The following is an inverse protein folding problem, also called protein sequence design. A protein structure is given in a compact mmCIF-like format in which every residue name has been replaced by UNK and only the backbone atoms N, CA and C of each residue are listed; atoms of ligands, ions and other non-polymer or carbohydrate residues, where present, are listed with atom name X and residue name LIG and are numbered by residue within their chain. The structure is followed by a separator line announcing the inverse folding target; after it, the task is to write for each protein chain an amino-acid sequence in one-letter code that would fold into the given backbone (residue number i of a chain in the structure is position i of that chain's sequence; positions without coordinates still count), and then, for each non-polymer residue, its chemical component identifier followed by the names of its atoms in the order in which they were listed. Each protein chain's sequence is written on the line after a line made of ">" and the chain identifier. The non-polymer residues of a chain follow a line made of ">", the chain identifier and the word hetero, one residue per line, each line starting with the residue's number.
data_IF_344330539293
#
_entry.id   IF_344330539293
#
_cell.length_a   1.000
_cell.length_b   1.000
_cell.length_c   1.000
_cell.angle_alpha   90.00
_cell.angle_beta   90.00
_cell.angle_gamma   90.00
#
_symmetry.space_group_name_H-M   'P 1'
#
loop_
_entity.id
_entity.type
_entity.pdbx_description
1 polymer ?
#
# COMPACT_ATOMS: atom_id res chain seq x y z
N UNK A 1 -24.40 -2.04 10.89
CA UNK A 1 -23.33 -2.74 10.41
C UNK A 1 -23.19 -3.82 9.98
N UNK A 2 -23.05 -4.29 8.99
CA UNK A 2 -23.05 -5.79 8.00
C UNK A 2 -21.57 -6.52 8.19
N UNK A 3 -21.38 -7.52 8.63
CA UNK A 3 -20.36 -8.57 8.96
C UNK A 3 -20.89 -9.83 7.48
N UNK A 4 -19.61 -9.58 7.34
CA UNK A 4 -19.30 -11.46 6.83
C UNK A 4 -19.15 -12.47 7.51
N UNK A 5 -18.36 -12.19 8.89
CA UNK A 5 -18.45 -12.96 10.10
C UNK A 5 -17.89 -12.34 11.01
N UNK A 6 -18.20 -13.15 12.74
CA UNK A 6 -18.31 -12.19 13.66
C UNK A 6 -16.31 -11.22 13.97
N UNK A 7 -16.18 -10.17 13.88
CA UNK A 7 -14.98 -9.77 14.10
C UNK A 7 -14.46 -10.38 15.19
N UNK A 8 -12.93 -10.65 15.52
CA UNK A 8 -12.18 -10.71 16.46
C UNK A 8 -12.20 -9.70 17.14
N UNK A 9 -11.84 -9.87 18.82
CA UNK A 9 -11.06 -9.26 19.96
C UNK A 9 -9.94 -8.25 19.66
N UNK A 10 -9.35 -9.22 18.74
CA UNK A 10 -7.96 -8.98 18.58
C UNK A 10 -7.15 -9.60 17.08
N UNK A 11 -6.77 -8.71 16.83
CA UNK A 11 -5.43 -9.21 16.00
C UNK A 11 -4.05 -8.80 15.54
N UNK A 12 -3.26 -9.51 14.79
CA UNK A 12 -1.95 -9.60 14.51
C UNK A 12 -1.55 -8.09 13.55
N UNK A 13 -0.76 -7.62 14.20
CA UNK A 13 0.03 -6.32 13.40
C UNK A 13 1.51 -6.17 13.31
N UNK A 14 2.28 -5.81 12.32
CA UNK A 14 3.63 -5.55 12.37
C UNK A 14 3.70 -3.59 12.49
N UNK A 15 3.85 -3.60 13.66
CA UNK A 15 3.73 -2.04 14.36
C UNK A 15 5.53 -1.27 14.62
N UNK A 16 5.61 -0.46 13.83
CA UNK A 16 6.78 0.57 13.52
C UNK A 16 6.64 1.34 14.91
N UNK A 17 7.32 1.00 16.04
CA UNK A 17 7.50 2.16 17.25
C UNK A 17 8.66 2.67 17.14
N UNK A 18 9.67 2.73 16.13
CA UNK A 18 10.87 3.20 16.35
C UNK A 18 11.77 3.42 15.29
N UNK A 19 13.08 3.58 15.07
CA UNK A 19 13.95 3.42 14.06
C UNK A 19 14.19 2.51 13.72
N UNK A 20 14.34 2.16 12.94
CA UNK A 20 14.74 0.52 12.58
C UNK A 20 13.70 -0.97 12.62
N UNK A 21 14.69 -2.15 12.30
CA UNK A 21 13.51 -3.11 11.99
C UNK A 21 13.87 -4.11 13.35
N UNK A 22 14.96 -3.49 14.18
CA UNK A 22 14.03 -3.96 15.44
C UNK A 22 12.84 -3.25 16.49
N UNK A 23 12.51 -2.15 15.67
CA UNK A 23 11.74 -1.67 16.13
C UNK A 23 10.04 -2.27 15.44
N UNK A 24 10.07 -2.75 14.51
CA UNK A 24 9.22 -2.93 13.75
C UNK A 24 8.60 -4.87 14.52
N UNK A 25 7.48 -4.48 15.17
CA UNK A 25 6.50 -5.63 16.15
C UNK A 25 7.52 -5.77 17.31
N UNK A 26 7.27 -6.84 17.93
CA UNK A 26 8.03 -7.23 19.59
C UNK A 26 9.22 -8.55 19.44
N UNK A 27 9.90 -8.38 19.31
CA UNK A 27 11.18 -9.73 19.47
C UNK A 27 10.67 -10.41 17.96
N UNK A 28 10.57 -9.44 17.37
CA UNK A 28 10.59 -10.40 15.49
C UNK A 28 9.71 -10.80 15.25
N UNK A 29 8.28 -10.41 16.03
CA UNK A 29 6.85 -11.12 15.86
C UNK A 29 5.92 -10.06 15.58
N UNK A 30 4.95 -10.12 15.10
CA UNK A 30 3.89 -9.27 15.25
C UNK A 30 3.61 -9.16 16.22
N UNK A 31 2.30 -7.79 17.06
CA UNK A 31 2.03 -7.70 17.74
C UNK A 31 0.74 -8.23 17.88
N UNK A 32 0.35 -8.44 19.30
CA UNK A 32 -1.05 -8.53 19.54
C UNK A 32 -1.93 -7.70 19.53
N UNK A 33 -3.01 -7.08 18.96
CA UNK A 33 -3.93 -5.66 19.22
C UNK A 33 -4.81 -5.93 19.28
N UNK A 34 -5.99 -5.09 19.63
CA UNK A 34 -7.50 -4.83 19.99
C UNK A 34 -7.21 -4.46 18.13
N UNK A 35 -8.62 -5.41 18.53
CA UNK A 35 -9.15 -4.84 17.06
C UNK A 35 -9.83 -3.49 16.94
N UNK A 36 -9.52 -2.56 15.59
CA UNK A 36 -9.54 -1.21 15.36
C UNK A 36 -11.02 -1.00 15.81
N UNK A 37 -11.17 0.22 16.43
CA UNK A 37 -12.73 0.92 16.60
C UNK A 37 -13.00 1.02 15.15
N UNK A 38 -14.25 0.82 14.90
CA UNK A 38 -15.05 1.08 13.43
C UNK A 38 -16.42 1.57 13.81
N UNK A 39 -16.95 2.52 13.15
CA UNK A 39 -18.46 3.14 13.07
C UNK A 39 -19.06 2.67 11.71
N UNK A 40 -20.05 3.41 11.77
CA UNK A 40 -21.28 3.15 10.39
C UNK A 40 -20.90 4.11 9.26
N UNK A 41 -20.22 4.96 8.97
CA UNK A 41 -19.30 5.69 8.08
C UNK A 41 -17.94 4.56 7.76
N UNK A 42 -17.69 3.62 7.60
CA UNK A 42 -16.59 3.03 7.66
C UNK A 42 -16.86 1.56 7.19
N UNK A 43 -15.92 1.39 6.56
CA UNK A 43 -15.69 -0.14 6.03
C UNK A 43 -14.72 -1.19 7.24
N UNK A 44 -14.62 -2.53 7.15
CA UNK A 44 -13.85 -3.05 7.97
C UNK A 44 -13.15 -4.39 6.57
N UNK A 45 -11.91 -4.54 6.38
CA UNK A 45 -11.50 -4.48 5.57
C UNK A 45 -10.39 -6.29 6.31
N UNK A 46 -10.27 -7.04 5.56
CA UNK A 46 -9.54 -7.91 5.80
C UNK A 46 -8.53 -7.73 4.57
N UNK A 47 -7.14 -7.88 4.91
CA UNK A 47 -5.70 -7.84 4.21
C UNK A 47 -5.62 -9.10 3.73
N UNK A 48 -5.56 -9.47 2.49
CA UNK A 48 -5.48 -10.42 1.72
C UNK A 48 -4.22 -11.07 1.39
N UNK A 49 -3.34 -9.76 0.82
CA UNK A 49 -1.87 -10.31 0.61
C UNK A 49 -1.70 -8.72 0.70
N UNK A 50 -0.10 -8.58 1.01
CA UNK A 50 0.43 -7.30 0.94
C UNK A 50 1.94 -7.33 0.42
N UNK A 51 2.37 -6.75 -0.63
CA UNK A 51 3.84 -6.60 -0.89
C UNK A 51 4.51 -6.08 -0.05
N UNK A 52 6.03 -6.03 -0.21
CA UNK A 52 7.49 -5.36 0.65
C UNK A 52 7.70 -4.61 -0.71
N UNK A 53 7.69 -3.03 -0.56
CA UNK A 53 8.14 -2.11 -1.07
C UNK A 53 9.62 -2.04 -0.62
N UNK A 54 10.43 -0.95 -1.59
CA UNK A 54 11.71 -0.10 -0.95
C UNK A 54 11.41 1.11 -0.13
N UNK A 55 10.48 1.32 -0.34
CA UNK A 55 9.72 2.50 0.39
C UNK A 55 9.26 2.58 1.74
N UNK A 56 9.19 0.80 2.31
CA UNK A 56 8.43 0.42 3.48
C UNK A 56 10.33 0.17 4.49
N UNK A 57 11.03 -0.03 3.65
CA UNK A 57 12.38 -0.26 4.38
C UNK A 57 13.37 1.07 4.39
N UNK A 58 12.73 2.25 3.69
CA UNK A 58 12.74 3.59 3.70
C UNK A 58 12.50 4.24 5.23
N UNK A 59 10.84 4.12 5.35
CA UNK A 59 10.37 4.09 6.63
C UNK A 59 10.34 3.17 7.45
N UNK A 60 11.19 2.13 7.04
CA UNK A 60 11.69 1.14 9.00
C UNK A 60 13.10 2.15 9.19
N UNK A 61 13.83 2.27 8.05
CA UNK A 61 15.07 2.68 8.60
C UNK A 61 15.16 4.30 9.06
N UNK A 62 14.35 5.01 8.56
CA UNK A 62 13.93 6.24 9.00
C UNK A 62 13.23 7.22 10.51
N UNK A 63 12.36 5.71 10.80
CA UNK A 63 11.24 5.87 11.88
C UNK A 63 10.77 7.60 11.50
N UNK A 64 10.84 8.22 13.03
CA UNK A 64 9.68 9.46 13.17
C UNK A 64 10.99 10.85 12.42
N UNK A 65 11.86 9.91 11.44
CA UNK A 65 12.43 11.07 10.75
C UNK A 65 12.00 11.12 9.38
N UNK A 66 11.37 10.15 8.85
CA UNK A 66 10.66 10.01 7.54
C UNK A 66 9.80 11.10 6.79
N UNK A 67 9.65 11.50 6.00
CA UNK A 67 9.09 13.02 5.87
C UNK A 67 7.61 12.70 5.69
N UNK A 68 7.09 11.69 5.40
CA UNK A 68 5.48 11.49 5.55
C UNK A 68 4.70 11.19 6.82
N UNK A 69 6.15 10.86 7.75
CA UNK A 69 5.07 10.83 9.49
C UNK A 69 6.13 11.75 10.22
N UNK A 70 6.35 12.88 9.63
CA UNK A 70 7.30 13.78 10.02
C UNK A 70 6.62 14.77 11.29
N UNK A 71 7.26 14.52 12.66
CA UNK A 71 6.26 15.02 13.95
C UNK A 71 5.71 13.95 14.45
N UNK A 72 5.40 12.75 13.90
CA UNK A 72 4.80 11.92 15.02
C UNK A 72 5.93 10.62 15.95
N UNK A 73 5.52 10.69 17.40
CA UNK A 73 6.24 10.12 17.70
C UNK A 73 5.85 8.88 17.86
N UNK A 74 6.45 7.84 17.34
CA UNK A 74 6.47 6.31 17.08
C UNK A 74 5.94 5.33 18.26
N UNK A 75 6.90 5.71 19.10
CA UNK A 75 7.27 5.23 20.15
C UNK A 75 5.43 5.05 21.12
N UNK A 76 4.77 6.36 21.02
CA UNK A 76 3.60 7.00 21.72
C UNK A 76 1.95 6.22 20.81
N UNK A 77 2.43 6.42 19.12
CA UNK A 77 1.71 6.52 18.01
C UNK A 77 2.50 5.47 17.39
N UNK A 78 2.47 4.38 17.11
CA UNK A 78 2.83 3.56 16.13
C UNK A 78 2.17 3.65 14.64
N UNK A 79 2.94 3.01 13.70
CA UNK A 79 2.76 3.34 12.16
C UNK A 79 3.08 1.55 12.05
N UNK A 80 1.45 1.30 11.12
CA UNK A 80 1.72 0.08 10.47
C UNK A 80 2.47 0.30 8.97
N UNK A 81 3.06 -0.46 8.54
CA UNK A 81 3.46 -0.05 6.96
C UNK A 81 2.79 -1.04 6.35
N UNK A 82 2.92 -1.23 4.89
CA UNK A 82 2.41 -1.84 3.72
C UNK A 82 1.54 -1.19 2.97
N UNK A 83 1.80 -1.00 1.69
CA UNK A 83 1.11 -0.22 0.78
C UNK A 83 0.68 -0.97 -0.50
N UNK A 84 0.96 -1.87 -0.43
CA UNK A 84 0.77 -2.94 -1.79
C UNK A 84 -0.23 -4.04 -1.46
N UNK A 85 -1.56 -3.36 -1.36
CA UNK A 85 -2.66 -4.41 -0.45
C UNK A 85 -3.88 -4.94 -1.52
N UNK A 86 -4.11 -6.06 -1.55
CA UNK A 86 -5.12 -6.67 -1.68
C UNK A 86 -6.36 -7.16 -0.64
N UNK A 87 -7.54 -6.85 -0.39
CA UNK A 87 -8.14 -6.30 0.00
C UNK A 87 -9.50 -7.48 -0.15
N UNK A 88 -10.34 -8.07 0.88
CA UNK A 88 -11.75 -8.29 0.92
C UNK A 88 -12.53 -7.29 2.20
N UNK A 89 -13.50 -6.64 1.55
CA UNK A 89 -14.59 -6.28 2.70
C UNK A 89 -14.87 -7.26 3.60
N UNK A 90 -14.92 -7.37 4.65
CA UNK A 90 -15.84 -8.14 6.23
C UNK A 90 -16.34 -7.30 6.33
N UNK A 91 -16.77 -6.09 6.62
CA UNK A 91 -17.70 -5.14 7.34
C UNK A 91 -18.08 -4.01 6.53
N UNK A 92 -19.39 -3.69 6.21
CA UNK A 92 -20.19 -2.53 5.67
C UNK A 92 -20.75 -1.85 6.51
N UNK A 93 -20.35 -0.72 6.71
CA UNK A 93 -21.11 0.74 7.84
C UNK A 93 -22.44 0.80 6.88
N UNK A 94 -23.39 1.23 8.10
CA UNK A 94 -24.72 1.68 7.17
C UNK A 94 -24.82 2.75 6.21
N UNK A 95 -23.71 3.42 6.14
CA UNK A 95 -23.75 4.45 5.20
C UNK A 95 -23.05 4.10 3.75
N UNK A 96 -22.72 2.81 3.88
CA UNK A 96 -22.14 2.26 2.61
C UNK A 96 -22.94 1.24 1.88
N UNK A 97 -23.92 0.69 2.56
CA UNK A 97 -24.90 -0.07 2.22
C UNK A 97 -25.51 -0.01 0.45
N UNK A 98 -25.50 -0.70 -0.37
CA UNK A 98 -26.11 -0.65 -1.65
C UNK A 98 -24.72 0.31 -2.40
N UNK A 99 -23.81 0.76 -1.96
CA UNK A 99 -22.42 0.67 -2.67
C UNK A 99 -21.18 -0.32 -2.81
N UNK A 100 -20.90 -0.97 -1.15
CA UNK A 100 -19.87 -2.37 -1.10
C UNK A 100 -20.86 -3.32 -0.74
N UNK A 101 -20.31 -4.54 -0.99
CA UNK A 101 -20.61 -5.28 -0.46
C UNK A 101 -19.79 -6.47 0.62
N UNK A 102 -20.24 -7.25 1.40
CA UNK A 102 -19.01 -7.92 2.12
C UNK A 102 -18.63 -9.04 1.27
N UNK A 103 -18.10 -9.45 1.08
CA UNK A 103 -16.58 -10.67 0.36
C UNK A 103 -16.46 -9.78 -0.92
N UNK A 104 -16.61 -8.59 -1.36
CA UNK A 104 -16.15 -8.03 -2.55
C UNK A 104 -14.69 -7.61 -2.24
N UNK A 105 -14.58 -7.57 -3.03
CA UNK A 105 -12.26 -7.26 -3.12
C UNK A 105 -11.83 -6.65 -4.11
N UNK A 106 -10.87 -5.50 -3.53
CA UNK A 106 -10.26 -4.78 -3.82
C UNK A 106 -8.69 -4.63 -3.96
N UNK A 107 -8.24 -3.83 -4.54
CA UNK A 107 -6.84 -3.08 -3.97
C UNK A 107 -7.31 -1.53 -3.94
N UNK A 108 -6.16 -0.92 -2.99
CA UNK A 108 -6.11 -0.19 -2.66
C UNK A 108 -5.08 0.73 -2.95
N UNK A 109 -5.37 2.30 -3.99
CA UNK A 109 -4.81 3.27 -4.08
C UNK A 109 -3.67 3.58 -3.32
N UNK A 110 -2.35 3.89 -3.17
CA UNK A 110 -1.20 3.89 -1.92
C UNK A 110 -1.67 5.50 -1.72
N UNK A 111 -1.55 6.22 -2.75
CA UNK A 111 -1.48 8.00 -2.39
C UNK A 111 -2.63 8.59 -2.39
N UNK A 112 -3.28 8.64 -1.52
CA UNK A 112 -4.46 9.52 -1.24
C UNK A 112 -4.34 10.70 -0.72
N UNK A 113 -5.35 12.18 -1.27
CA UNK A 113 -4.94 13.17 -0.93
C UNK A 113 -6.09 13.49 -0.16
N UNK A 114 -6.13 14.19 0.56
CA UNK A 114 -7.43 15.21 1.72
C UNK A 114 -7.12 16.60 1.95
N UNK A 115 -8.15 17.15 1.58
CA UNK A 115 -7.86 18.84 1.42
C UNK A 115 -6.61 18.94 0.96
N UNK A 116 -5.98 18.74 -0.32
CA UNK A 116 -4.84 18.88 -0.98
C UNK A 116 -3.33 18.40 -0.66
N UNK A 117 -3.61 17.87 0.37
CA UNK A 117 -2.78 16.60 1.11
C UNK A 117 -2.68 15.68 0.92
N UNK A 118 -1.18 14.95 0.40
CA UNK A 118 -0.71 14.02 -0.19
C UNK A 118 -0.98 13.01 1.59
N UNK A 119 -1.82 12.18 1.72
CA UNK A 119 -1.69 10.99 2.87
C UNK A 119 -1.44 9.32 2.15
N UNK A 120 -0.44 8.73 3.03
CA UNK A 120 -0.17 7.24 2.01
C UNK A 120 -0.73 6.33 3.24
N UNK A 121 -1.64 5.61 2.73
CA UNK A 121 -1.95 4.28 3.44
C UNK A 121 -0.62 3.38 3.81
N UNK A 122 -0.38 3.05 4.50
CA UNK A 122 0.82 2.29 5.67
C UNK A 122 1.93 3.71 6.06
N UNK A 123 1.84 5.09 6.34
CA UNK A 123 2.04 5.80 6.80
C UNK A 123 1.52 6.52 7.95
N UNK A 124 1.24 7.78 7.67
CA UNK A 124 0.96 8.95 8.87
C UNK A 124 -0.43 8.70 9.69
N UNK A 125 -1.41 8.79 8.90
CA UNK A 125 -2.85 8.63 9.23
C UNK A 125 -3.42 6.84 8.69
N UNK A 126 -3.14 6.69 8.34
CA UNK A 126 -3.82 5.41 7.95
C UNK A 126 -2.99 3.77 8.27
N UNK A 127 -3.64 2.95 8.72
CA UNK A 127 -3.13 2.15 8.84
C UNK A 127 -3.03 1.37 7.72
N UNK A 128 -1.46 0.71 7.45
CA UNK A 128 -1.15 -0.43 6.50
C UNK A 128 -1.49 -1.97 6.40
N UNK A 129 -1.02 -2.26 5.14
CA UNK A 129 -0.99 -3.31 4.91
C UNK A 129 -0.36 -5.06 6.00
N UNK A 130 0.49 -4.76 6.53
CA UNK A 130 1.10 -5.61 7.08
C UNK A 130 0.30 -5.59 9.35
N UNK A 131 -1.17 -5.77 8.61
CA UNK A 131 -1.99 -6.08 9.53
C UNK A 131 -3.07 -7.03 8.82
N UNK A 132 -3.61 -8.02 9.96
CA UNK A 132 -5.08 -8.91 9.61
C UNK A 132 -6.13 -8.01 9.12
N UNK A 133 -5.93 -7.05 9.56
CA UNK A 133 -7.58 -6.56 9.43
C UNK A 133 -7.30 -4.61 9.25
N UNK A 134 -8.11 -4.11 8.39
CA UNK A 134 -7.90 -2.39 8.41
C UNK A 134 -9.39 -1.96 8.20
N UNK A 135 -9.35 -0.38 8.94
CA UNK A 135 -10.23 -0.23 8.58
C UNK A 135 -10.76 1.33 7.87
N UNK A 136 -11.29 1.23 6.72
CA UNK A 136 -11.16 2.12 5.99
C UNK A 136 -12.18 2.82 5.92
N UNK A 137 -11.95 4.73 6.40
CA UNK A 137 -12.97 5.71 7.00
C UNK A 137 -13.04 6.54 5.66
N UNK A 138 -13.40 7.80 5.94
CA UNK A 138 -13.56 9.37 4.80
C UNK A 138 -12.35 9.21 4.24
N UNK A 139 -10.82 8.90 4.68
CA UNK A 139 -9.75 9.54 3.92
C UNK A 139 -9.93 8.31 2.26
N UNK A 140 -10.00 7.65 2.80
CA UNK A 140 -10.01 6.23 1.09
C UNK A 140 -11.73 6.17 0.68
N UNK A 141 -12.39 6.08 1.39
CA UNK A 141 -13.65 6.13 0.90
C UNK A 141 -14.31 7.68 0.10
N UNK A 142 -13.99 8.75 0.46
CA UNK A 142 -14.24 10.20 -0.09
C UNK A 142 -13.28 11.05 0.15
N UNK A 143 -12.08 10.58 -0.57
CA UNK A 143 -10.61 12.12 -0.84
C UNK A 143 -10.95 12.60 -1.67
N UNK A 144 -10.11 13.44 -1.83
CA UNK A 144 -10.05 14.76 -3.33
C UNK A 144 -10.42 14.02 -4.71
N UNK A 145 -10.10 12.87 -4.55
CA UNK A 145 -9.97 12.06 -5.98
C UNK A 145 -11.41 11.06 -6.08
N UNK A 146 -11.99 11.18 -4.68
CA UNK A 146 -13.42 10.45 -4.80
C UNK A 146 -12.82 8.87 -3.93
N UNK A 147 -13.14 8.01 -4.50
CA UNK A 147 -12.63 6.97 -3.64
C UNK A 147 -11.63 6.04 -3.95
N UNK A 148 -10.72 5.80 -3.32
CA UNK A 148 -9.41 4.91 -3.71
C UNK A 148 -9.49 3.61 -3.88
N UNK A 149 -10.32 2.57 -3.64
CA UNK A 149 -10.75 1.55 -3.69
C UNK A 149 -11.20 0.65 -4.85
N UNK A 150 -10.06 0.35 -5.44
CA UNK A 150 -10.28 -0.16 -6.89
C UNK A 150 -10.81 -1.60 -6.69
N UNK A 151 -11.78 -1.88 -7.72
CA UNK A 151 -12.56 -3.20 -7.36
C UNK A 151 -11.93 -4.09 -8.48
N UNK A 152 -11.68 -5.74 -7.73
CA UNK A 152 -11.03 -6.68 -8.17
C UNK A 152 -12.07 -7.53 -9.47
N UNK A 153 -11.28 -8.10 -10.08
CA UNK A 153 -12.13 -9.09 -11.10
C UNK A 153 -12.71 -10.57 -10.10
N UNK A 154 -13.12 -11.27 -9.94
CA UNK A 154 -13.39 -12.22 -9.37
C UNK A 154 -12.33 -13.41 -9.10
N UNK A 155 -11.69 -13.66 -10.82
CA UNK A 155 -10.33 -14.51 -10.85
C UNK A 155 -9.38 -13.71 -10.63
N UNK A 156 -9.13 -12.74 -10.35
CA UNK A 156 -7.89 -12.48 -10.32
C UNK A 156 -7.51 -12.75 -8.64
N UNK A 157 -6.28 -13.73 -8.39
CA UNK A 157 -5.19 -13.61 -7.65
C UNK A 157 -5.35 -12.71 -6.35
N UNK A 158 -4.70 -13.14 -5.32
CA UNK A 158 -5.08 -11.92 -3.96
C UNK A 158 -3.48 -11.55 -3.83
N UNK A 159 -2.19 -12.87 -4.24
CA UNK A 159 -1.36 -12.16 -4.57
C UNK A 159 -0.58 -10.97 -6.01
N UNK A 160 -1.52 -11.45 -6.64
CA UNK A 160 -1.32 -10.97 -8.13
C UNK A 160 -2.03 -9.78 -8.02
N UNK A 161 -3.00 -9.59 -7.76
CA UNK A 161 -3.56 -8.39 -6.81
C UNK A 161 -3.23 -7.18 -6.04
N UNK A 162 -2.10 -7.91 -5.59
CA UNK A 162 -1.44 -7.11 -4.35
C UNK A 162 -0.04 -5.93 -5.08
N UNK A 163 0.20 -7.35 -6.45
CA UNK A 163 0.95 -6.49 -6.85
C UNK A 163 0.98 -5.47 -7.90
N UNK A 164 -0.64 -5.46 -8.38
CA UNK A 164 -0.65 -3.85 -9.27
C UNK A 164 -0.38 -2.97 -8.71
N UNK A 165 -0.51 -2.73 -7.46
CA UNK A 165 0.22 -1.16 -7.37
C UNK A 165 1.82 -1.22 -8.09
N UNK A 166 2.81 -1.95 -7.53
CA UNK A 166 4.09 -1.51 -8.13
C UNK A 166 4.17 -1.51 -9.41
N UNK A 167 3.33 -2.84 -10.11
CA UNK A 167 3.08 -2.30 -12.18
C UNK A 167 3.16 -1.40 -12.14
N UNK A 168 1.71 -0.78 -11.49
CA UNK A 168 1.02 0.58 -12.02
C UNK A 168 2.22 1.82 -11.93
N UNK A 169 3.12 1.72 -10.80
CA UNK A 169 4.70 2.87 -10.87
C UNK A 169 4.99 2.13 -11.89
N UNK A 170 5.62 0.92 -12.69
CA UNK A 170 5.73 0.84 -13.67
C UNK A 170 5.85 1.68 -15.09
N UNK A 171 4.18 1.10 -15.20
CA UNK A 171 3.58 1.56 -16.21
C UNK A 171 3.45 3.36 -16.18
N UNK A 172 2.98 4.09 -15.32
CA UNK A 172 3.24 5.06 -15.22
C UNK A 172 4.94 5.70 -15.70
N UNK A 173 6.06 4.84 -15.61
CA UNK A 173 7.30 5.37 -16.04
C UNK A 173 7.37 5.48 -17.54
N UNK A 174 6.53 4.85 -18.30
CA UNK A 174 6.45 5.01 -19.63
C UNK A 174 5.28 6.14 -19.98
N UNK A 175 4.62 6.88 -18.74
CA UNK A 175 3.87 7.80 -19.18
C UNK A 175 4.56 9.34 -19.13
N UNK A 176 6.01 9.31 -18.64
CA UNK A 176 6.41 10.67 -18.30
C UNK A 176 6.83 11.71 -19.83
N UNK A 177 6.17 12.44 -19.81
CA UNK A 177 5.73 12.89 -21.03
C UNK A 177 7.44 14.16 -22.02
N UNK A 178 7.97 14.04 -20.40
CA UNK A 178 9.22 14.73 -20.51
C UNK A 178 10.47 13.41 -21.18
N UNK A 179 10.61 12.57 -21.87
CA UNK A 179 11.44 11.71 -21.89
C UNK A 179 10.64 10.39 -22.23
N UNK A 180 10.18 10.03 -23.51
CA UNK A 180 9.40 8.65 -23.54
C UNK A 180 10.38 7.69 -24.45
N UNK A 181 11.74 8.14 -24.63
CA UNK A 181 12.70 7.38 -25.39
C UNK A 181 14.00 7.71 -24.86
N UNK A 182 15.51 6.74 -24.54
CA UNK A 182 16.59 7.38 -24.65
C UNK A 182 17.31 8.26 -25.46
N UNK A 183 17.53 9.32 -25.12
CA UNK A 183 18.10 10.77 -25.89
C UNK A 183 19.07 10.47 -26.87
N UNK A 184 18.18 10.54 -27.94
CA UNK A 184 19.53 10.15 -29.21
C UNK A 184 21.13 10.37 -29.15
N UNK A 185 21.84 9.94 -29.61
CA UNK A 185 23.10 9.95 -28.91
C UNK A 185 23.94 10.20 -27.81
N UNK A 186 23.07 9.75 -26.71
CA UNK A 186 23.09 9.93 -25.48
C UNK A 186 23.98 8.27 -25.52
N UNK A 187 24.32 8.09 -23.80
CA UNK A 187 24.75 6.74 -23.14
C UNK A 187 23.63 6.48 -22.58
N UNK A 188 23.57 5.07 -23.03
CA UNK A 188 22.74 3.87 -22.25
C UNK A 188 24.01 3.19 -21.37
N UNK A 189 24.08 3.45 -19.92
CA UNK A 189 24.16 2.36 -18.79
C UNK A 189 23.12 0.97 -18.38
N UNK A 190 23.75 0.43 -18.68
CA UNK A 190 22.97 -0.87 -18.05
C UNK A 190 23.95 -1.46 -17.11
N UNK A 191 23.58 -1.61 -15.94
CA UNK A 191 24.20 -2.10 -14.74
C UNK A 191 23.55 -3.48 -14.31
N UNK A 192 24.38 -4.52 -13.31
CA UNK A 192 23.71 -5.74 -12.76
C UNK A 192 23.79 -6.73 -14.14
N UNK A 193 24.53 -6.91 -14.89
CA UNK A 193 24.88 -8.20 -15.83
C UNK A 193 26.07 -8.80 -15.26
N UNK A 194 26.42 -10.37 -14.94
CA UNK A 194 27.58 -10.77 -15.06
C UNK A 194 28.48 -10.78 -16.45
N UNK A 195 29.75 -10.66 -16.13
CA UNK A 195 30.52 -10.58 -17.29
C UNK A 195 30.08 -12.05 -18.16
N UNK A 196 30.29 -12.35 -19.76
CA UNK A 196 29.58 -13.25 -20.39
C UNK A 196 27.68 -13.40 -20.09
N UNK A 197 26.96 -12.49 -19.98
CA UNK A 197 25.70 -12.29 -20.04
C UNK A 197 25.21 -11.54 -21.30
N UNK A 198 24.61 -12.06 -22.25
CA UNK A 198 23.78 -11.23 -23.02
C UNK A 198 22.85 -10.33 -22.60
N UNK A 199 23.02 -9.00 -22.50
CA UNK A 199 22.22 -8.17 -22.97
C UNK A 199 21.03 -8.24 -23.34
N UNK A 200 19.62 -8.31 -22.38
CA UNK A 200 18.30 -8.52 -23.03
C UNK A 200 18.42 -7.58 -24.10
N UNK A 201 17.62 -8.62 -25.59
CA UNK A 201 17.42 -7.39 -26.65
C UNK A 201 16.19 -5.81 -25.92
N UNK A 202 17.14 -4.95 -26.20
CA UNK A 202 16.36 -3.52 -25.74
C UNK A 202 15.38 -3.75 -26.62
N UNK A 203 14.38 -4.19 -27.50
CA UNK A 203 13.45 -4.66 -29.16
C UNK A 203 12.27 -3.02 -28.30
N UNK A 204 12.85 -2.25 -29.47
CA UNK A 204 11.63 -1.15 -28.97
C UNK A 204 12.65 0.37 -28.77
N UNK A 205 13.95 -0.31 -28.17
CA UNK A 205 14.81 0.90 -27.86
C UNK A 205 15.19 0.99 -29.05
N UNK A 206 15.04 2.50 -29.97
CA UNK A 206 15.74 2.95 -31.03
C UNK A 206 17.05 3.45 -30.87
N UNK A 207 18.28 2.49 -30.95
CA UNK A 207 19.53 2.66 -30.52
C UNK A 207 19.89 4.10 -31.90
N UNK A 208 19.75 5.16 -31.13
CA UNK A 208 20.56 6.03 -32.54
C UNK A 208 21.63 6.12 -32.50
N UNK A 209 22.13 5.67 -34.04
CA UNK A 209 23.49 5.58 -34.52
C UNK A 209 24.09 6.80 -34.40
#
# INVERSE_FOLDING_TARGET
>A
MQFLYPMPATMLSWRLKGTGLANLGTDGKPDTVPFPRYTEDDLVARIDACGLCFSDIKLIAAGSAHPRIEGRDLAKDPTVPGHEVSLTIVGVGDRWKGKFAVGSRYILQADIYVNGKTTAFGYALLSGGLSQYVVLGKPVLEGDDGCYLLPLAVKTGRVEAALVEPWTCVIASYQIKARTAPKAGGVLYVAGFAEGQVVPDLAGMETGK
#
